data_IF_374122691940
#
_entry.id   IF_374122691940
#
_cell.length_a   1.000
_cell.length_b   1.000
_cell.length_c   1.000
_cell.angle_alpha   90.00
_cell.angle_beta   90.00
_cell.angle_gamma   90.00
#
_symmetry.space_group_name_H-M   'P 1'
#
loop_
_entity.id
_entity.type
_entity.pdbx_description
1 polymer ?
#
# COMPACT_ATOMS: atom_id res chain seq x y z
N UNK A 1 -17.40 -2.01 -18.46
CA UNK A 1 -16.26 -0.61 -18.00
C UNK A 1 -15.66 -0.75 -16.17
N UNK A 2 -16.55 -0.75 -15.58
CA UNK A 2 -15.59 -0.47 -14.49
C UNK A 2 -14.12 -1.24 -13.83
N UNK A 3 -14.47 -2.61 -14.42
CA UNK A 3 -13.02 -3.39 -13.87
C UNK A 3 -11.91 -2.48 -14.85
N UNK A 4 -12.08 -2.22 -15.76
CA UNK A 4 -11.07 -1.53 -16.06
C UNK A 4 -10.48 0.06 -15.44
N UNK A 5 -11.28 0.87 -14.78
CA UNK A 5 -11.30 2.01 -13.99
C UNK A 5 -10.54 1.64 -12.76
N UNK A 6 -11.10 0.78 -12.15
CA UNK A 6 -11.00 0.30 -10.78
C UNK A 6 -9.03 -0.50 -11.11
N UNK A 7 -9.18 -1.40 -12.07
CA UNK A 7 -7.96 -2.08 -12.04
C UNK A 7 -6.82 -1.22 -12.31
N UNK A 8 -6.70 -0.60 -13.27
CA UNK A 8 -5.68 1.33 -13.35
C UNK A 8 -5.55 1.86 -12.18
N UNK A 9 -6.52 1.87 -11.51
CA UNK A 9 -6.68 2.47 -9.92
C UNK A 9 -5.92 1.78 -8.80
N UNK A 10 -6.13 0.64 -8.98
CA UNK A 10 -5.46 -0.46 -7.80
C UNK A 10 -3.79 -0.84 -8.18
N UNK A 11 -3.45 -0.15 -9.77
CA UNK A 11 -2.25 -0.53 -10.14
C UNK A 11 -1.73 0.61 -9.32
N UNK A 12 -1.98 1.86 -10.39
CA UNK A 12 -1.90 2.97 -9.49
C UNK A 12 -1.18 3.56 -8.27
N UNK A 13 -2.42 3.02 -7.51
CA UNK A 13 -2.29 2.72 -6.06
C UNK A 13 -0.96 1.84 -5.41
N UNK A 14 -0.61 0.84 -6.02
CA UNK A 14 0.33 -0.24 -5.58
C UNK A 14 1.67 0.53 -6.11
N UNK A 15 1.80 1.31 -7.52
CA UNK A 15 3.20 1.50 -7.42
C UNK A 15 3.37 2.70 -6.97
N UNK A 16 2.45 3.75 -6.41
CA UNK A 16 2.67 4.47 -5.59
C UNK A 16 3.74 4.46 -4.16
N UNK A 17 3.74 2.77 -3.88
CA UNK A 17 3.93 2.27 -2.87
C UNK A 17 5.66 1.83 -3.29
N UNK A 18 6.09 2.17 -4.31
CA UNK A 18 7.55 2.52 -4.87
C UNK A 18 8.21 3.40 -3.79
N UNK A 19 7.44 4.43 -3.94
CA UNK A 19 7.90 6.02 -3.04
C UNK A 19 9.31 5.28 -1.57
N UNK A 20 8.18 4.10 -1.13
CA UNK A 20 8.89 3.64 0.20
C UNK A 20 10.30 2.64 0.24
N UNK A 21 10.81 2.30 -1.28
CA UNK A 21 11.76 1.25 -1.49
C UNK A 21 12.72 2.37 -1.41
N UNK A 22 12.38 3.96 -1.92
CA UNK A 22 13.50 4.28 -1.97
C UNK A 22 13.96 5.22 -0.86
N UNK A 23 15.25 5.75 -0.15
CA UNK A 23 15.26 7.08 0.79
C UNK A 23 16.55 7.47 -0.59
N UNK A 24 15.97 9.11 -0.52
CA UNK A 24 16.87 9.91 -1.19
C UNK A 24 16.95 11.43 -0.95
N UNK A 25 17.92 11.68 -0.32
CA UNK A 25 18.37 13.16 -0.31
C UNK A 25 17.93 14.30 -1.29
N UNK A 26 16.68 15.13 -1.16
CA UNK A 26 16.47 16.02 -2.60
C UNK A 26 17.23 16.83 -2.06
N UNK A 27 17.69 18.36 -3.34
CA UNK A 27 18.31 19.19 -3.46
C UNK A 27 18.13 19.98 -2.37
N UNK A 28 18.90 20.77 -2.15
CA UNK A 28 19.75 21.50 -0.94
C UNK A 28 18.59 22.01 0.21
N UNK A 29 17.43 22.19 0.04
CA UNK A 29 16.27 22.88 1.05
C UNK A 29 15.16 21.36 1.24
N UNK A 30 14.74 20.42 0.61
CA UNK A 30 13.52 19.54 0.42
C UNK A 30 13.87 18.57 1.64
N UNK A 31 15.06 18.58 2.09
CA UNK A 31 15.35 17.42 2.76
C UNK A 31 15.54 16.01 2.27
N UNK A 32 14.30 14.85 2.67
CA UNK A 32 14.32 13.10 1.95
C UNK A 32 12.99 13.09 2.00
N UNK A 33 13.06 12.00 0.77
CA UNK A 33 12.02 11.58 0.34
C UNK A 33 12.00 9.82 0.33
N UNK A 34 11.05 9.42 0.97
CA UNK A 34 10.60 8.21 1.34
C UNK A 34 10.84 7.65 2.66
N UNK A 35 11.08 6.41 2.59
CA UNK A 35 11.22 5.92 3.66
C UNK A 35 12.49 5.78 4.59
N UNK A 36 12.85 6.28 5.93
CA UNK A 36 14.59 6.47 6.62
C UNK A 36 14.96 5.11 7.08
N UNK A 37 14.14 4.24 6.73
CA UNK A 37 14.86 2.51 6.88
C UNK A 37 14.68 2.67 8.55
N UNK A 38 13.98 2.90 9.40
CA UNK A 38 13.52 3.05 10.42
C UNK A 38 12.35 2.76 10.90
N UNK A 39 11.51 2.38 12.41
CA UNK A 39 10.23 2.03 12.74
C UNK A 39 10.79 2.78 14.28
N UNK A 40 9.31 3.61 14.30
CA UNK A 40 8.80 4.48 15.96
C UNK A 40 8.81 3.41 16.66
N UNK A 41 8.23 2.27 16.17
CA UNK A 41 7.79 0.96 17.32
C UNK A 41 9.10 -0.54 17.06
N UNK A 42 9.54 -0.71 15.87
CA UNK A 42 10.04 -2.43 16.01
C UNK A 42 11.75 -1.65 16.51
N UNK A 43 12.25 -0.98 16.34
CA UNK A 43 12.71 -0.42 16.63
C UNK A 43 13.99 -0.46 18.39
N UNK A 44 12.53 -0.63 18.62
CA UNK A 44 12.47 -0.96 20.34
C UNK A 44 12.90 -1.72 21.17
N UNK A 45 12.59 -3.05 19.95
CA UNK A 45 12.67 -4.43 20.15
C UNK A 45 13.57 -5.19 19.04
N UNK A 46 13.46 -5.22 18.03
CA UNK A 46 14.45 -5.32 16.75
C UNK A 46 16.08 -4.52 16.35
N UNK A 47 16.95 -5.61 15.93
CA UNK A 47 18.10 -4.34 15.31
C UNK A 47 17.47 -3.87 14.01
N UNK A 48 18.24 -2.71 13.66
CA UNK A 48 17.87 -2.10 12.49
C UNK A 48 17.83 -2.65 10.86
N UNK A 49 19.06 -3.81 11.14
CA UNK A 49 18.96 -4.76 9.92
C UNK A 49 17.44 -5.46 9.64
N UNK A 50 17.30 -6.08 10.84
CA UNK A 50 15.95 -6.76 10.73
C UNK A 50 14.57 -5.23 10.29
N UNK A 51 14.75 -4.17 11.25
CA UNK A 51 13.45 -3.81 10.59
C UNK A 51 13.51 -3.04 9.36
N UNK A 52 14.98 -3.16 8.66
CA UNK A 52 14.91 -2.70 7.45
C UNK A 52 14.83 -3.50 6.61
N UNK A 53 14.50 -5.30 6.81
CA UNK A 53 14.36 -6.16 6.44
C UNK A 53 12.87 -6.43 6.22
N UNK A 54 12.10 -6.11 7.19
CA UNK A 54 10.65 -6.35 7.56
C UNK A 54 10.37 -5.56 6.68
N UNK A 55 10.30 -4.17 6.99
CA UNK A 55 9.45 -2.90 5.75
C UNK A 55 9.99 -2.82 4.21
N UNK A 56 11.32 -3.44 3.88
CA UNK A 56 11.29 -4.11 2.17
C UNK A 56 10.19 -4.46 2.09
N UNK A 57 10.53 -5.81 2.85
CA UNK A 57 9.00 -7.16 2.34
C UNK A 57 7.58 -6.34 2.59
N UNK A 58 7.47 -5.36 4.11
CA UNK A 58 5.99 -5.16 3.75
C UNK A 58 5.53 -4.24 2.60
N UNK A 59 6.64 -3.26 2.17
CA UNK A 59 6.58 -2.42 1.18
C UNK A 59 6.32 -3.04 -0.39
N UNK A 60 6.91 -4.22 -0.36
CA UNK A 60 7.00 -5.04 -1.34
C UNK A 60 5.84 -5.87 -1.44
N UNK A 61 5.50 -6.60 -1.07
CA UNK A 61 4.18 -6.86 -0.60
C UNK A 61 2.78 -6.01 -0.61
N UNK A 62 3.07 -4.97 -0.01
CA UNK A 62 1.99 -4.01 -0.58
C UNK A 62 1.84 -3.36 -2.07
N UNK A 63 2.99 -3.33 -2.64
CA UNK A 63 2.97 -2.90 -3.89
C UNK A 63 2.92 -3.97 -4.64
N UNK A 64 3.14 -5.07 -4.94
CA UNK A 64 3.02 -6.02 -5.32
C UNK A 64 1.97 -6.38 -5.45
N UNK A 65 1.07 -6.72 -4.31
CA UNK A 65 -0.70 -7.25 -3.95
C UNK A 65 -1.37 -5.98 -4.83
N UNK A 66 -1.18 -5.17 -4.59
CA UNK A 66 -2.34 -3.96 -5.15
C UNK A 66 -2.40 -3.89 -6.72
N UNK A 67 -0.92 -4.22 -7.30
CA UNK A 67 -0.42 -4.52 -8.69
C UNK A 67 -1.32 -5.73 -9.42
N UNK A 68 -1.29 -6.95 -8.58
CA UNK A 68 -1.60 -8.42 -9.11
C UNK A 68 -3.23 -7.85 -8.65
N UNK A 69 -3.23 -7.02 -7.73
CA UNK A 69 -5.32 -7.12 -7.62
C UNK A 69 -5.85 -6.50 -8.84
N UNK A 70 -5.17 -5.38 -9.26
CA UNK A 70 -5.41 -4.87 -10.44
C UNK A 70 -5.01 -5.52 -11.67
N UNK A 71 -4.30 -6.28 -12.00
CA UNK A 71 -3.89 -7.41 -12.72
C UNK A 71 -5.47 -8.37 -13.13
N UNK A 72 -5.70 -8.66 -12.02
CA UNK A 72 -6.33 -10.35 -12.02
C UNK A 72 -8.21 -9.13 -12.21
N UNK A 73 -8.52 -8.08 -11.74
CA UNK A 73 -9.69 -7.60 -11.92
C UNK A 73 -9.76 -7.40 -13.57
N UNK A 74 -8.49 -6.84 -14.14
CA UNK A 74 -8.76 -6.64 -15.20
C UNK A 74 -9.08 -7.47 -16.34
N UNK A 75 -8.39 -8.64 -16.12
CA UNK A 75 -8.70 -10.39 -16.13
C UNK A 75 -9.73 -10.70 -15.94
N UNK A 76 -10.73 -10.01 -15.61
CA UNK A 76 -12.20 -10.86 -15.00
C UNK A 76 -12.40 -11.56 -14.23
N UNK A 77 -11.27 -11.76 -13.28
CA UNK A 77 -11.01 -13.14 -12.69
C UNK A 77 -11.59 -11.94 -11.07
N UNK A 78 -12.75 -12.92 -10.37
CA UNK A 78 -13.21 -12.50 -8.97
C UNK A 78 -12.40 -12.48 -7.57
N UNK A 79 -11.36 -13.49 -7.94
CA UNK A 79 -10.03 -13.76 -6.84
C UNK A 79 -9.41 -12.10 -6.51
N UNK A 80 -9.48 -10.69 -7.34
CA UNK A 80 -8.90 -9.49 -7.02
C UNK A 80 -9.36 -9.24 -5.81
N UNK A 81 -11.02 -9.63 -5.27
CA UNK A 81 -11.08 -8.65 -4.10
C UNK A 81 -10.05 -9.50 -2.86
N UNK A 82 -10.30 -10.92 -2.83
CA UNK A 82 -9.52 -11.51 -1.85
C UNK A 82 -7.99 -10.88 -1.69
N UNK A 83 -7.43 -10.54 -2.81
CA UNK A 83 -6.30 -10.19 -3.33
C UNK A 83 -5.83 -8.63 -2.84
N UNK A 84 -6.86 -7.50 -2.78
CA UNK A 84 -7.40 -6.42 -2.36
C UNK A 84 -7.20 -6.25 -0.91
N UNK A 85 -8.29 -7.02 -0.05
CA UNK A 85 -8.29 -6.77 1.07
C UNK A 85 -7.01 -7.66 1.92
N UNK A 86 -6.89 -8.49 1.47
CA UNK A 86 -5.19 -8.94 2.40
C UNK A 86 -3.79 -7.73 2.10
N UNK A 87 -3.87 -7.32 0.85
CA UNK A 87 -2.95 -6.49 1.08
C UNK A 87 -3.13 -5.43 1.27
N UNK A 88 -4.78 -4.96 1.54
CA UNK A 88 -4.61 -3.50 2.12
C UNK A 88 -4.85 -3.80 3.81
N UNK A 89 -4.99 -4.93 4.15
CA UNK A 89 -4.01 -5.54 5.53
C UNK A 89 -2.61 -5.12 6.07
N UNK A 90 -2.38 -5.59 4.69
CA UNK A 90 -0.66 -5.74 4.79
C UNK A 90 -0.71 -4.38 4.85
N UNK A 91 -1.06 -3.46 4.27
CA UNK A 91 -0.70 -1.94 3.82
C UNK A 91 -0.68 -0.80 5.63
N UNK A 92 -1.95 -1.66 6.08
CA UNK A 92 -2.04 -0.63 7.25
C UNK A 92 -1.45 -0.88 8.34
N UNK A 93 -0.80 -2.52 8.33
CA UNK A 93 0.58 -2.93 9.12
C UNK A 93 1.55 -1.74 8.91
N UNK A 94 1.86 -2.24 7.54
CA UNK A 94 2.95 -1.27 7.15
C UNK A 94 3.56 0.22 7.32
N UNK A 95 1.55 0.95 7.66
CA UNK A 95 1.84 1.76 7.91
C UNK A 95 2.29 2.29 9.41
N UNK A 96 1.08 1.63 10.31
CA UNK A 96 1.54 1.31 11.87
C UNK A 96 2.81 0.99 11.88
N UNK A 97 3.76 0.43 11.46
CA UNK A 97 5.36 0.43 11.88
C UNK A 97 6.15 1.07 11.35
N UNK A 98 5.73 2.05 10.51
CA UNK A 98 6.56 2.72 9.74
C UNK A 98 6.26 4.60 9.45
N UNK A 99 5.04 4.65 9.80
CA UNK A 99 4.93 6.00 9.48
C UNK A 99 5.30 7.21 9.99
N UNK A 100 5.59 7.18 11.10
CA UNK A 100 6.76 8.45 11.69
C UNK A 100 7.92 8.74 10.91
N UNK A 101 8.31 7.57 10.08
CA UNK A 101 9.51 7.90 9.74
C UNK A 101 9.44 7.71 7.95
N UNK A 102 8.53 7.88 7.37
CA UNK A 102 8.10 8.90 6.35
C UNK A 102 8.64 9.94 6.07
N UNK A 103 9.40 10.29 4.99
CA UNK A 103 9.74 11.75 4.60
C UNK A 103 9.29 12.17 3.42
N UNK A 104 8.73 13.58 3.30
CA UNK A 104 9.33 14.52 4.13
C UNK A 104 8.35 14.82 5.44
N UNK A 105 6.75 14.65 5.49
CA UNK A 105 6.19 14.78 6.30
C UNK A 105 5.01 13.60 6.32
N UNK A 106 4.83 12.25 6.96
CA UNK A 106 4.00 11.51 7.23
C UNK A 106 2.41 12.12 6.61
N UNK A 107 2.23 12.76 7.20
CA UNK A 107 0.95 13.59 7.01
C UNK A 107 0.32 13.83 5.50
N UNK A 108 1.42 13.96 4.70
CA UNK A 108 1.13 13.77 2.74
C UNK A 108 1.16 12.21 2.47
N UNK A 109 1.00 11.31 3.05
CA UNK A 109 0.65 9.95 2.75
C UNK A 109 -0.44 9.44 3.42
N UNK A 110 -1.44 10.09 4.24
CA UNK A 110 -2.66 9.86 4.35
C UNK A 110 -3.53 8.85 3.74
N UNK A 111 -3.36 9.51 2.82
CA UNK A 111 -4.61 8.88 1.42
C UNK A 111 -4.20 7.28 1.62
N UNK A 112 -2.87 6.86 1.94
CA UNK A 112 -2.49 5.46 1.61
C UNK A 112 -3.54 4.53 3.03
N UNK A 113 -2.89 4.95 4.15
CA UNK A 113 -4.05 4.41 5.22
C UNK A 113 -5.56 4.40 4.71
N UNK A 114 -5.89 5.22 4.09
CA UNK A 114 -7.59 5.54 4.03
C UNK A 114 -8.04 5.10 2.75
N UNK A 115 -7.27 4.69 1.76
CA UNK A 115 -7.73 4.06 0.99
C UNK A 115 -7.60 2.23 1.32
N UNK A 116 -6.54 1.62 2.08
CA UNK A 116 -7.26 0.97 2.77
C UNK A 116 -8.48 0.70 3.86
N UNK A 117 -8.30 1.42 4.05
CA UNK A 117 -9.22 0.95 5.25
C UNK A 117 -11.05 1.19 4.56
N UNK A 118 -11.26 2.10 3.42
CA UNK A 118 -11.91 2.30 2.44
C UNK A 118 -12.19 0.73 2.00
N UNK A 119 -11.48 -0.05 1.33
CA UNK A 119 -11.05 -0.87 0.84
C UNK A 119 -11.50 -2.43 1.45
N UNK A 120 -11.11 -2.58 2.56
CA UNK A 120 -11.35 -3.12 3.62
C UNK A 120 -12.98 -3.15 3.77
N UNK A 121 -13.45 -2.02 4.27
CA UNK A 121 -15.10 -1.85 4.66
C UNK A 121 -15.61 -2.24 3.30
N UNK A 122 -15.52 -1.65 2.19
CA UNK A 122 -16.01 -1.36 1.43
C UNK A 122 -16.33 -3.08 0.76
N UNK A 123 -14.98 -3.67 0.74
CA UNK A 123 -14.97 -5.42 -0.24
C UNK A 123 -15.66 -6.11 1.24
N UNK A 124 -14.89 -6.12 2.17
CA UNK A 124 -15.41 -7.01 3.39
C UNK A 124 -16.53 -6.59 3.82
N UNK A 125 -16.87 -5.26 3.70
CA UNK A 125 -18.38 -5.10 5.08
C UNK A 125 -19.79 -5.27 4.17
N UNK A 126 -19.46 -4.03 3.08
CA UNK A 126 -20.55 -3.88 2.31
C UNK A 126 -20.23 -4.72 0.97
N UNK A 127 -19.61 -5.69 0.87
CA UNK A 127 -19.25 -6.95 -0.25
C UNK A 127 -19.38 -5.75 -1.62
N UNK A 128 -19.27 -4.68 -1.85
CA UNK A 128 -19.31 -3.91 -2.81
C UNK A 128 -18.21 -3.56 -3.81
N UNK A 129 -17.78 -2.84 -4.91
CA UNK A 129 -18.82 -3.92 -5.70
C UNK A 129 -19.25 -5.01 -6.39
N UNK A 130 -20.05 -5.47 -6.70
CA UNK A 130 -20.39 -6.77 -6.73
C UNK A 130 -19.41 -7.16 -8.40
N UNK A 131 -19.24 -8.32 -8.41
CA UNK A 131 -19.03 -8.96 -9.48
C UNK A 131 -19.72 -8.74 -10.99
N UNK A 132 -20.72 -8.43 -10.96
CA UNK A 132 -21.93 -8.28 -11.54
C UNK A 132 -21.86 -6.92 -11.65
N UNK A 133 -21.72 -6.09 -11.25
CA UNK A 133 -21.09 -4.40 -11.06
C UNK A 133 -19.96 -4.16 -12.01
N UNK A 134 -18.65 -4.85 -11.12
CA UNK A 134 -17.80 -4.75 -12.08
C UNK A 134 -17.65 -5.30 -13.28
N UNK A 135 -17.86 -6.49 -13.94
CA UNK A 135 -17.44 -7.24 -14.74
C UNK A 135 -18.75 -7.07 -15.97
N UNK A 136 -20.53 -7.09 -15.36
CA UNK A 136 -20.60 -6.45 -16.49
C UNK A 136 -20.54 -5.57 -17.51
#
# INVERSE_FOLDING_TARGET
MLHILFGILLIIHGLVFFMFLIYIKLPEEEGYFGWSRKSWLLDRFLDEKIVKIVGIVLWILVMVGFVVSGIVILSKNESWRIIDIITSFISLFAFAFFWNELKPKPKYFILGPIIAIVNIITLLIDKWPSDIIIFG
#
